data_IF_175058412146
#
_entry.id   IF_175058412146
#
_cell.length_a   1.000
_cell.length_b   1.000
_cell.length_c   1.000
_cell.angle_alpha   90.00
_cell.angle_beta   90.00
_cell.angle_gamma   90.00
#
_symmetry.space_group_name_H-M   'P 1'
#
loop_
_entity.id
_entity.type
_entity.pdbx_description
1 polymer ?
#
# COMPACT_ATOMS: atom_id res chain seq x y z
N UNK A 1 22.87 -10.35 -0.40
CA UNK A 1 21.64 -10.28 -0.83
C UNK A 1 20.32 -10.47 -0.37
N UNK A 2 20.71 -10.95 0.83
CA UNK A 2 19.57 -10.55 1.89
C UNK A 2 19.15 -9.13 2.08
N UNK A 3 19.42 -8.27 2.27
CA UNK A 3 18.77 -6.60 2.78
C UNK A 3 17.75 -6.76 1.02
N UNK A 4 18.16 -6.79 0.26
CA UNK A 4 17.37 -6.89 -0.66
C UNK A 4 16.32 -7.86 -1.18
N UNK A 5 16.49 -9.04 -0.89
CA UNK A 5 15.79 -9.85 -0.39
C UNK A 5 14.11 -9.34 0.32
N UNK A 6 14.86 -8.77 1.71
CA UNK A 6 13.54 -8.54 2.82
C UNK A 6 12.73 -6.54 2.19
N UNK A 7 14.03 -6.16 1.47
CA UNK A 7 12.89 -5.08 1.07
C UNK A 7 12.04 -5.38 0.06
N UNK A 8 12.06 -6.74 -1.02
CA UNK A 8 10.79 -6.67 -1.71
C UNK A 8 9.86 -7.46 -0.55
N UNK A 9 9.56 -8.06 0.24
CA UNK A 9 9.11 -8.70 0.90
C UNK A 9 8.03 -7.36 1.35
N UNK A 10 8.68 -6.05 1.48
CA UNK A 10 7.79 -4.69 1.83
C UNK A 10 6.94 -4.17 0.50
N UNK A 11 6.17 -3.39 1.23
CA UNK A 11 5.67 -2.84 -0.24
C UNK A 11 6.02 -1.77 -1.47
N UNK A 12 7.26 -1.41 -0.70
CA UNK A 12 7.89 -0.35 -1.11
C UNK A 12 8.99 -0.79 -2.59
N UNK A 13 9.24 -1.99 -2.31
CA UNK A 13 9.78 -2.87 -3.61
C UNK A 13 11.11 -2.51 -4.07
N UNK A 14 11.83 -3.35 -4.40
CA UNK A 14 13.45 -3.29 -4.82
C UNK A 14 13.85 -4.03 -6.30
N UNK A 15 14.88 -3.61 -6.98
CA UNK A 15 15.24 -3.74 -8.40
C UNK A 15 15.80 -4.93 -8.11
N UNK A 16 15.76 -6.72 -7.73
CA UNK A 16 15.87 -7.48 -7.91
C UNK A 16 17.06 -8.21 -8.72
N UNK A 17 16.98 -7.74 -9.90
CA UNK A 17 17.60 -8.13 -11.26
C UNK A 17 18.04 -6.63 -11.84
N UNK A 18 18.63 -5.57 -11.65
CA UNK A 18 19.17 -4.73 -12.39
C UNK A 18 20.38 -5.26 -12.76
N UNK A 19 21.08 -5.04 -14.07
CA UNK A 19 20.28 -3.60 -15.01
C UNK A 19 19.14 -3.77 -15.53
N UNK A 20 18.32 -5.04 -15.84
CA UNK A 20 17.35 -5.35 -16.16
C UNK A 20 16.10 -4.35 -16.70
N UNK A 21 15.80 -3.07 -15.90
CA UNK A 21 15.18 -2.48 -15.06
C UNK A 21 13.48 -3.41 -15.23
N UNK A 22 12.80 -4.43 -15.05
CA UNK A 22 11.59 -4.86 -14.55
C UNK A 22 11.06 -4.08 -13.67
N UNK A 23 9.47 -3.67 -13.72
CA UNK A 23 8.97 -3.29 -12.47
C UNK A 23 9.49 -3.89 -11.46
N UNK A 24 9.71 -2.86 -10.00
CA UNK A 24 10.42 -3.50 -8.98
C UNK A 24 9.60 -4.91 -8.21
N UNK A 25 10.12 -5.80 -8.09
CA UNK A 25 9.98 -6.52 -7.19
C UNK A 25 9.56 -6.34 -5.89
N UNK A 26 7.94 -6.06 -5.35
CA UNK A 26 7.35 -5.49 -4.15
C UNK A 26 6.15 -7.15 -3.97
N UNK A 27 6.41 -7.55 -3.23
CA UNK A 27 5.77 -9.22 -3.00
C UNK A 27 4.84 -8.97 -2.06
N UNK A 28 5.51 -8.04 -1.06
CA UNK A 28 4.86 -6.69 0.19
C UNK A 28 3.67 -8.05 0.97
N UNK A 29 4.68 -8.61 1.51
CA UNK A 29 3.94 -9.64 2.31
C UNK A 29 4.74 -9.42 4.26
N UNK A 30 5.21 -8.25 4.07
CA UNK A 30 5.44 -7.45 5.51
C UNK A 30 5.09 -6.36 5.50
N UNK A 31 4.72 -5.31 6.81
CA UNK A 31 4.55 -4.68 7.13
C UNK A 31 6.76 -4.09 7.42
N UNK A 32 6.79 -2.48 6.75
CA UNK A 32 7.92 -2.38 7.07
C UNK A 32 8.29 -2.01 9.11
N UNK A 33 7.68 -1.89 9.61
CA UNK A 33 8.18 -2.03 10.88
C UNK A 33 7.11 -3.13 11.44
N UNK A 34 6.54 -4.19 11.41
CA UNK A 34 6.19 -5.12 12.15
C UNK A 34 6.71 -5.37 13.20
N UNK A 35 6.13 -5.03 14.64
CA UNK A 35 7.26 -5.75 15.61
C UNK A 35 6.88 -6.98 15.98
N UNK A 36 6.07 -8.09 15.76
CA UNK A 36 6.36 -9.32 15.52
C UNK A 36 7.68 -10.00 14.92
N UNK A 37 7.78 -9.17 14.14
CA UNK A 37 9.05 -9.75 12.55
C UNK A 37 10.30 -8.73 13.97
N UNK A 38 9.96 -7.29 13.78
CA UNK A 38 11.53 -6.41 14.16
C UNK A 38 12.04 -6.45 15.24
N UNK A 39 10.82 -6.80 16.04
CA UNK A 39 11.61 -6.58 18.23
C UNK A 39 12.57 -8.22 18.20
N UNK A 40 11.83 -9.35 18.05
CA UNK A 40 12.74 -10.36 18.19
C UNK A 40 14.34 -10.29 17.33
N UNK A 41 14.18 -9.50 16.29
CA UNK A 41 16.00 -9.30 15.92
C UNK A 41 16.61 -8.14 16.53
N UNK A 42 15.65 -7.37 17.11
CA UNK A 42 16.55 -5.99 17.50
C UNK A 42 16.80 -6.61 19.15
N UNK A 43 16.24 -7.30 19.87
CA UNK A 43 16.31 -7.69 21.56
C UNK A 43 17.64 -9.30 21.14
N UNK A 44 17.31 -9.79 19.90
CA UNK A 44 18.36 -10.76 20.15
C UNK A 44 19.87 -10.03 19.99
N UNK A 45 19.84 -8.95 18.73
CA UNK A 45 21.07 -8.02 18.67
C UNK A 45 21.55 -7.20 19.67
N UNK A 46 20.45 -6.59 20.23
CA UNK A 46 21.15 -5.86 21.48
C UNK A 46 21.40 -6.65 22.72
N UNK A 47 20.71 -7.95 23.17
CA UNK A 47 21.45 -9.17 24.14
C UNK A 47 22.87 -9.60 23.47
N UNK A 48 23.69 -9.93 22.01
CA UNK A 48 24.64 -10.15 21.96
C UNK A 48 25.95 -8.98 21.89
N UNK A 49 25.40 -7.43 21.23
CA UNK A 49 25.89 -6.38 21.71
C UNK A 49 26.13 -6.32 23.53
N UNK A 50 25.47 -6.25 24.60
CA UNK A 50 25.29 -6.23 25.48
C UNK A 50 26.21 -7.63 26.25
N UNK A 51 26.18 -8.67 26.18
CA UNK A 51 26.26 -9.99 26.48
C UNK A 51 28.04 -10.34 25.99
N UNK A 52 27.83 -9.85 24.82
CA UNK A 52 29.15 -10.46 24.13
C UNK A 52 28.32 -11.68 23.15
N UNK A 53 29.49 -12.23 22.08
CA UNK A 53 29.27 -13.24 21.09
C UNK A 53 29.56 -14.40 22.04
N UNK A 54 28.88 -14.90 22.91
CA UNK A 54 29.32 -16.34 23.20
C UNK A 54 28.12 -17.59 22.93
N UNK A 55 28.69 -19.07 22.86
CA UNK A 55 27.70 -20.02 22.54
C UNK A 55 26.12 -19.79 22.73
N UNK A 56 25.61 -18.92 24.05
CA UNK A 56 24.20 -18.46 24.44
C UNK A 56 23.64 -17.76 23.47
N UNK A 57 23.96 -16.77 23.40
CA UNK A 57 24.18 -15.76 22.20
C UNK A 57 24.04 -16.18 20.90
N UNK A 58 24.60 -16.74 20.41
CA UNK A 58 24.62 -17.78 19.18
C UNK A 58 23.42 -18.41 19.05
N UNK A 59 23.04 -19.48 20.32
CA UNK A 59 22.08 -20.16 20.18
C UNK A 59 20.68 -19.27 20.15
N UNK A 60 20.61 -17.66 20.91
CA UNK A 60 19.31 -17.14 20.58
C UNK A 60 19.23 -16.56 19.13
N UNK A 61 20.09 -16.04 18.73
CA UNK A 61 20.24 -15.29 17.45
C UNK A 61 19.83 -16.55 16.23
N UNK A 62 20.28 -17.88 16.42
CA UNK A 62 19.68 -18.64 15.59
C UNK A 62 18.06 -19.18 15.61
N UNK A 63 18.28 -19.12 17.13
CA UNK A 63 16.46 -19.31 17.56
C UNK A 63 15.66 -17.99 16.47
N UNK A 64 15.92 -16.77 16.72
CA UNK A 64 15.85 -15.44 16.25
C UNK A 64 14.97 -15.49 14.83
N UNK A 65 16.95 -15.98 14.24
CA UNK A 65 16.39 -16.24 12.52
C UNK A 65 15.20 -17.26 12.37
N UNK A 66 15.48 -18.45 13.22
CA UNK A 66 14.78 -19.53 12.66
C UNK A 66 13.00 -19.01 12.75
N UNK A 67 12.31 -17.94 13.80
CA UNK A 67 11.32 -17.63 13.46
C UNK A 67 11.28 -16.39 13.03
N UNK A 68 12.09 -15.17 12.85
CA UNK A 68 11.98 -14.95 11.54
C UNK A 68 11.56 -14.95 9.98
N UNK A 69 12.15 -16.63 9.99
CA UNK A 69 12.04 -17.38 8.45
C UNK A 69 10.71 -17.75 8.86
N UNK A 70 10.33 -18.23 9.75
CA UNK A 70 9.21 -18.84 9.94
C UNK A 70 7.69 -17.77 9.94
N UNK A 71 7.73 -16.92 10.31
CA UNK A 71 7.04 -15.67 10.25
C UNK A 71 6.62 -14.67 9.14
N UNK A 72 8.09 -14.90 8.28
CA UNK A 72 8.30 -14.82 6.83
C UNK A 72 7.34 -15.42 5.61
N UNK A 73 7.76 -16.78 6.22
CA UNK A 73 6.92 -18.37 5.04
C UNK A 73 5.58 -18.21 5.63
N UNK A 74 5.08 -17.73 6.74
CA UNK A 74 3.64 -17.51 6.96
C UNK A 74 2.82 -16.63 6.48
N UNK A 75 3.45 -15.38 6.68
CA UNK A 75 3.35 -14.13 6.34
C UNK A 75 2.69 -13.95 4.39
N UNK A 76 3.81 -15.23 3.57
CA UNK A 76 3.60 -15.23 2.50
C UNK A 76 2.05 -16.47 2.40
N UNK A 77 2.08 -17.08 2.94
CA UNK A 77 0.74 -18.38 2.74
C UNK A 77 -0.27 -17.40 3.22
N UNK A 78 -0.14 -16.44 4.24
CA UNK A 78 -1.52 -15.80 4.65
C UNK A 78 -2.02 -14.42 3.47
N UNK A 79 -0.55 -13.99 3.06
CA UNK A 79 -1.13 -13.35 1.53
C UNK A 79 -2.12 -14.05 0.51
N UNK A 80 -1.54 -15.44 0.53
CA UNK A 80 -1.88 -16.32 -1.10
C UNK A 80 -3.50 -16.25 -0.26
N UNK A 81 -3.55 -17.23 0.82
CA UNK A 81 -4.83 -17.49 1.59
C UNK A 81 -5.95 -16.17 1.19
N UNK A 82 -5.60 -15.19 1.72
CA UNK A 82 -6.57 -13.65 1.46
C UNK A 82 -6.71 -13.32 -0.12
N UNK A 83 -5.72 -13.14 -0.89
CA UNK A 83 -5.87 -12.98 -1.91
C UNK A 83 -6.80 -13.61 -2.91
N UNK A 84 -6.46 -15.21 -2.59
CA UNK A 84 -7.74 -16.40 -2.91
C UNK A 84 -9.10 -16.09 -2.77
N UNK A 85 -9.32 -15.82 -1.30
CA UNK A 85 -10.52 -16.04 -0.89
C UNK A 85 -11.39 -13.94 -0.98
N UNK A 86 -10.26 -13.07 -1.22
CA UNK A 86 -11.12 -11.87 -1.77
C UNK A 86 -11.47 -12.11 -3.60
N UNK A 87 -10.54 -12.88 -4.20
CA UNK A 87 -10.75 -13.08 -5.71
C UNK A 87 -11.77 -13.76 -5.47
N UNK A 88 -11.83 -15.15 -4.65
CA UNK A 88 -13.24 -16.00 -5.10
C UNK A 88 -14.76 -15.12 -4.66
N UNK A 89 -14.42 -14.24 -3.86
CA UNK A 89 -15.67 -13.82 -3.05
C UNK A 89 -15.97 -12.33 -4.24
N UNK A 90 -15.45 -12.09 -4.83
CA UNK A 90 -15.36 -10.87 -5.86
C UNK A 90 -16.33 -11.53 -7.12
N UNK A 91 -15.63 -12.97 -7.98
CA UNK A 91 -16.07 -14.06 -8.97
C UNK A 91 -17.61 -14.31 -8.29
N UNK A 92 -17.84 -14.37 -7.07
CA UNK A 92 -18.99 -15.17 -6.59
C UNK A 92 -20.05 -13.96 -6.81
N UNK A 93 -19.61 -12.79 -7.09
CA UNK A 93 -21.13 -11.30 -7.43
C UNK A 93 -20.67 -10.64 -8.73
N UNK A 94 -19.70 -12.15 -9.92
CA UNK A 94 -19.83 -11.43 -10.92
C UNK A 94 -18.80 -10.55 -11.26
N UNK A 95 -17.95 -10.17 -10.31
CA UNK A 95 -16.78 -8.83 -10.64
C UNK A 95 -15.76 -9.81 -11.08
N UNK A 96 -15.11 -9.12 -12.32
CA UNK A 96 -13.84 -10.10 -13.13
C UNK A 96 -12.97 -8.71 -12.47
N UNK A 97 -11.97 -9.63 -12.43
CA UNK A 97 -10.26 -8.97 -11.85
C UNK A 97 -9.22 -9.75 -12.71
N UNK A 98 -8.99 -8.10 -12.84
CA UNK A 98 -7.60 -8.07 -14.26
C UNK A 98 -6.14 -8.80 -13.13
N UNK A 99 -5.85 -7.90 -12.26
CA UNK A 99 -4.49 -8.11 -11.54
C UNK A 99 -5.34 -7.66 -10.26
N UNK A 100 -4.54 -7.91 -9.63
CA UNK A 100 -4.26 -7.68 -7.68
C UNK A 100 -2.97 -7.36 -6.68
N UNK A 101 -3.20 -6.67 -6.08
CA UNK A 101 -2.07 -6.40 -5.26
C UNK A 101 -2.49 -6.22 -3.67
N UNK A 102 -1.86 -6.90 -3.14
CA UNK A 102 -2.02 -6.76 -1.82
C UNK A 102 -1.24 -6.84 -0.98
N UNK A 103 -1.05 -5.79 0.73
CA UNK A 103 -0.33 -5.53 1.59
C UNK A 103 -1.35 -6.09 3.11
N UNK A 104 -0.41 -6.12 3.77
CA UNK A 104 -0.93 -6.51 5.18
C UNK A 104 -0.98 -4.80 5.85
N UNK A 105 -1.69 -4.93 6.64
CA UNK A 105 -1.92 -3.41 7.53
C UNK A 105 -0.73 -3.83 8.28
N UNK A 106 -1.07 -2.42 9.13
CA UNK A 106 0.20 -1.98 10.06
C UNK A 106 0.25 -3.25 11.33
N UNK A 107 1.77 -3.45 11.66
CA UNK A 107 2.16 -4.12 12.82
C UNK A 107 1.52 -5.31 12.72
N UNK A 108 1.07 -6.14 11.60
CA UNK A 108 0.64 -7.45 11.52
C UNK A 108 0.65 -8.17 10.26
N UNK A 109 0.37 -9.50 10.22
CA UNK A 109 0.34 -10.45 8.89
C UNK A 109 -1.01 -10.80 9.07
N UNK A 110 -2.17 -10.52 10.02
CA UNK A 110 -3.72 -11.02 10.04
C UNK A 110 -4.33 -10.39 9.22
N UNK A 111 -4.34 -8.83 9.39
CA UNK A 111 -5.51 -7.93 8.31
C UNK A 111 -4.70 -7.72 7.14
N UNK A 112 -5.28 -7.61 6.08
CA UNK A 112 -4.82 -7.89 4.71
C UNK A 112 -5.71 -6.50 3.93
N UNK A 113 -5.46 -5.58 3.21
CA UNK A 113 -5.94 -4.95 2.26
C UNK A 113 -5.32 -5.01 0.72
N UNK A 114 -6.55 -5.45 -0.05
CA UNK A 114 -6.31 -5.87 -1.40
C UNK A 114 -7.08 -4.84 -1.98
N UNK A 115 -6.22 -4.60 -3.61
CA UNK A 115 -6.36 -3.95 -4.48
C UNK A 115 -6.72 -4.64 -5.97
N UNK A 116 -8.08 -4.85 -6.43
CA UNK A 116 -8.34 -5.83 -7.20
C UNK A 116 -8.79 -4.73 -8.41
N UNK A 117 -7.96 -4.61 -9.71
CA UNK A 117 -8.07 -3.78 -10.78
C UNK A 117 -9.40 -4.89 -11.96
N UNK A 118 -9.95 -4.17 -12.45
CA UNK A 118 -11.31 -4.73 -12.79
C UNK A 118 -10.63 -3.81 -14.62
N UNK A 119 -11.45 -4.62 -15.62
CA UNK A 119 -11.46 -4.20 -16.77
C UNK A 119 -11.93 -3.03 -17.64
N UNK A 120 -12.75 -1.96 -16.92
CA UNK A 120 -13.65 -1.32 -17.01
C UNK A 120 -13.10 0.11 -16.56
N UNK A 121 -11.91 0.16 -16.18
CA UNK A 121 -11.26 1.33 -15.42
C UNK A 121 -11.68 1.80 -14.16
N UNK A 122 -11.85 0.55 -13.46
CA UNK A 122 -11.94 0.66 -12.05
C UNK A 122 -10.87 -0.11 -11.17
N UNK A 123 -11.05 -0.20 -9.75
CA UNK A 123 -10.42 -1.13 -9.05
C UNK A 123 -11.29 -1.30 -7.84
N UNK A 124 -11.34 -2.40 -7.13
CA UNK A 124 -11.93 -2.69 -5.64
C UNK A 124 -11.10 -2.68 -4.96
N UNK A 125 -10.88 -1.95 -3.68
CA UNK A 125 -10.25 -2.06 -2.14
C UNK A 125 -11.13 -2.84 -1.66
N UNK A 126 -10.37 -3.92 -1.36
CA UNK A 126 -11.47 -5.06 -0.07
C UNK A 126 -10.64 -5.00 1.16
N UNK A 127 -10.83 -5.00 2.38
CA UNK A 127 -10.40 -5.03 3.88
C UNK A 127 -11.02 -6.73 4.33
N UNK A 128 -9.79 -7.49 4.32
CA UNK A 128 -9.74 -8.38 4.86
C UNK A 128 -8.75 -9.58 6.08
N UNK A 129 -10.23 -9.89 7.12
CA UNK A 129 -8.49 -10.43 7.93
C UNK A 129 -8.68 -11.91 8.25
N UNK A 130 -7.94 -12.29 8.52
CA UNK A 130 -7.45 -14.27 8.25
C UNK A 130 -8.48 -14.75 9.14
N UNK A 131 -8.78 -14.10 9.96
CA UNK A 131 -9.30 -14.69 11.36
C UNK A 131 -11.36 -13.97 10.70
N UNK A 132 -11.58 -13.37 9.85
CA UNK A 132 -12.78 -12.93 9.09
C UNK A 132 -13.53 -14.47 9.45
N UNK A 133 -15.07 -13.96 9.73
CA UNK A 133 -16.06 -15.32 9.09
C UNK A 133 -17.37 -14.90 8.17
N UNK A 134 -16.95 -13.54 7.68
CA UNK A 134 -17.79 -13.30 6.65
C UNK A 134 -17.17 -12.56 5.18
N UNK A 135 -17.29 -12.71 4.31
CA UNK A 135 -16.78 -11.96 3.28
C UNK A 135 -16.25 -10.56 3.27
N UNK A 136 -15.05 -10.52 2.45
CA UNK A 136 -14.35 -9.43 2.73
C UNK A 136 -15.50 -8.06 2.65
N UNK A 137 -15.19 -6.51 3.93
CA UNK A 137 -15.50 -5.85 3.04
C UNK A 137 -14.76 -4.90 2.09
N UNK A 138 -15.44 -4.71 1.34
CA UNK A 138 -15.21 -3.81 0.02
C UNK A 138 -15.59 -2.63 -0.70
N UNK A 139 -15.22 -1.46 -1.38
CA UNK A 139 -15.43 -0.53 -2.03
C UNK A 139 -14.81 -0.86 -3.61
N UNK A 140 -15.72 -0.46 -4.68
CA UNK A 140 -15.62 -0.35 -6.02
C UNK A 140 -15.59 1.37 -5.86
N UNK A 141 -14.26 1.58 -7.42
CA UNK A 141 -14.03 2.96 -7.41
C UNK A 141 -13.34 2.82 -8.38
N UNK A 142 -13.36 4.36 -9.16
CA UNK A 142 -13.05 4.40 -10.30
C UNK A 142 -11.18 4.23 -10.24
N UNK A 143 -10.47 4.40 -11.29
CA UNK A 143 -9.29 4.61 -11.36
C UNK A 143 -9.06 6.08 -11.91
N UNK A 144 -9.90 6.64 -12.94
CA UNK A 144 -10.50 7.67 -14.03
C UNK A 144 -8.96 7.66 -14.95
N UNK A 145 -8.36 6.42 -15.34
CA UNK A 145 -7.50 6.42 -16.37
C UNK A 145 -7.01 7.46 -17.69
N UNK A 146 -8.12 8.05 -18.08
CA UNK A 146 -8.38 8.96 -19.20
C UNK A 146 -7.82 10.67 -18.73
N UNK A 147 -7.82 10.98 -17.33
CA UNK A 147 -7.15 11.88 -16.76
C UNK A 147 -5.90 11.78 -17.68
N UNK A 148 -5.02 10.58 -16.98
CA UNK A 148 -3.81 10.75 -17.29
C UNK A 148 -3.51 10.82 -19.22
N UNK A 149 -4.39 10.56 -20.05
CA UNK A 149 -4.26 11.11 -21.60
C UNK A 149 -4.41 12.20 -22.03
N UNK A 150 -5.07 13.10 -21.20
CA UNK A 150 -5.71 14.88 -21.26
C UNK A 150 -4.63 15.44 -21.05
N UNK A 151 -3.44 15.22 -20.37
CA UNK A 151 -2.17 15.97 -20.20
C UNK A 151 -1.53 15.95 -21.15
N UNK A 152 -0.22 17.09 -21.26
CA UNK A 152 0.83 16.25 -21.96
C UNK A 152 1.78 15.76 -21.43
N UNK A 153 2.68 15.41 -22.37
CA UNK A 153 3.80 14.17 -21.54
C UNK A 153 4.25 14.45 -20.79
N UNK A 154 4.32 13.78 -19.83
CA UNK A 154 5.31 13.96 -18.38
C UNK A 154 6.20 13.18 -18.31
N UNK A 155 7.60 12.99 -18.31
CA UNK A 155 8.15 11.88 -18.29
C UNK A 155 8.40 10.98 -16.67
N UNK A 156 7.72 12.38 -15.53
CA UNK A 156 8.06 11.95 -14.70
C UNK A 156 6.70 11.07 -13.79
N UNK A 157 5.60 11.27 -14.68
CA UNK A 157 4.47 10.14 -14.58
C UNK A 157 4.81 9.00 -14.86
N UNK A 158 5.64 8.94 -16.56
CA UNK A 158 5.70 7.48 -16.91
C UNK A 158 6.63 6.68 -15.82
N UNK A 159 7.84 7.62 -14.93
CA UNK A 159 8.43 6.68 -14.42
C UNK A 159 7.89 6.39 -13.16
N UNK A 160 6.84 7.17 -12.27
CA UNK A 160 5.70 6.33 -11.53
C UNK A 160 5.16 5.56 -12.15
N UNK A 161 4.45 5.35 -13.49
CA UNK A 161 3.49 4.22 -14.23
C UNK A 161 4.49 2.77 -13.98
N UNK A 162 5.82 3.13 -14.17
CA UNK A 162 6.89 2.01 -14.62
C UNK A 162 6.65 1.56 -13.00
N UNK A 163 7.37 2.52 -12.39
CA UNK A 163 7.84 2.09 -11.03
C UNK A 163 6.66 1.08 -9.98
N UNK A 164 5.51 1.56 -10.41
CA UNK A 164 4.26 1.34 -9.38
C UNK A 164 3.31 0.10 -10.35
N UNK A 165 3.47 -0.71 -11.11
CA UNK A 165 2.95 -1.18 -12.26
C UNK A 165 1.72 -1.13 -12.56
N UNK A 166 1.66 0.58 -12.73
CA UNK A 166 0.48 0.72 -12.87
C UNK A 166 -0.39 1.17 -11.62
N UNK A 167 -0.56 0.85 -10.53
CA UNK A 167 -1.69 1.09 -9.77
C UNK A 167 -1.64 1.99 -9.04
N UNK A 168 -2.44 3.00 -10.16
CA UNK A 168 -2.66 4.50 -10.06
C UNK A 168 -4.03 4.68 -10.09
N UNK A 169 -4.48 5.47 -9.37
CA UNK A 169 -5.74 6.47 -9.91
C UNK A 169 -5.31 8.22 -10.20
N UNK A 170 -6.07 8.49 -10.81
CA UNK A 170 -6.37 9.83 -10.88
C UNK A 170 -7.62 10.67 -10.39
N UNK A 171 -7.14 11.79 -9.74
CA UNK A 171 -8.52 12.91 -9.38
C UNK A 171 -8.10 13.88 -9.81
N UNK A 172 -9.74 14.75 -10.43
CA UNK A 172 -9.78 16.01 -10.49
C UNK A 172 -10.18 16.57 -9.14
N UNK A 173 -9.01 17.82 -9.01
CA UNK A 173 -9.88 18.40 -7.53
C UNK A 173 -9.58 20.02 -7.60
N UNK A 174 -10.72 20.47 -8.32
CA UNK A 174 -10.94 22.09 -8.38
C UNK A 174 -9.68 22.22 -9.45
N UNK A 175 -9.67 21.69 -10.59
CA UNK A 175 -8.78 22.07 -11.66
C UNK A 175 -7.20 21.59 -11.46
N UNK A 176 -6.84 21.34 -10.65
CA UNK A 176 -5.51 19.76 -9.83
C UNK A 176 -6.09 18.53 -10.47
N UNK A 177 -4.90 18.33 -11.12
CA UNK A 177 -4.78 16.91 -11.34
C UNK A 177 -4.11 16.04 -10.46
N UNK A 178 -4.11 15.37 -9.72
CA UNK A 178 -3.56 14.51 -8.53
C UNK A 178 -3.30 12.84 -8.50
N UNK A 179 -2.41 12.23 -8.67
CA UNK A 179 -2.26 11.28 -9.01
C UNK A 179 -2.28 10.57 -7.90
N UNK A 180 -2.59 9.54 -7.17
CA UNK A 180 -2.27 8.26 -6.20
C UNK A 180 -1.76 7.34 -6.67
N UNK A 181 -0.36 6.68 -5.90
CA UNK A 181 -0.16 5.29 -5.65
C UNK A 181 -0.63 4.52 -4.97
N UNK A 182 -2.24 3.90 -5.20
CA UNK A 182 -2.33 2.69 -4.84
C UNK A 182 -2.34 1.59 -3.89
N UNK A 183 -1.11 1.20 -3.90
CA UNK A 183 -0.29 0.55 -3.21
C UNK A 183 0.16 0.68 -1.62
N UNK A 184 -0.14 1.89 -1.42
CA UNK A 184 0.50 2.51 0.40
C UNK A 184 -0.70 2.93 1.27
N UNK A 185 -0.58 2.99 1.97
CA UNK A 185 -2.00 3.98 2.52
C UNK A 185 -2.73 2.91 3.24
N UNK A 186 -3.52 2.98 4.49
CA UNK A 186 -4.24 2.59 5.25
C UNK A 186 -5.65 1.77 4.26
N UNK A 187 -6.10 2.95 3.94
CA UNK A 187 -7.26 1.97 2.68
C UNK A 187 -7.52 3.50 1.66
N UNK A 188 -8.86 3.44 1.23
CA UNK A 188 -9.36 4.71 0.54
C UNK A 188 -9.41 5.84 1.52
N UNK A 189 -8.98 7.36 0.80
CA UNK A 189 -8.86 8.35 1.72
C UNK A 189 -7.59 8.71 2.62
N UNK A 190 -6.35 7.40 2.18
CA UNK A 190 -5.38 7.40 3.27
C UNK A 190 -4.46 7.10 2.72
N UNK A 191 -4.00 7.24 0.87
CA UNK A 191 -3.01 6.69 0.63
C UNK A 191 -1.81 7.94 0.79
N UNK A 192 -0.58 6.84 0.81
CA UNK A 192 0.60 7.82 1.60
C UNK A 192 1.35 8.45 0.42
N UNK A 193 1.11 8.35 -0.68
CA UNK A 193 1.72 8.84 -2.10
C UNK A 193 0.61 9.58 -3.12
N UNK A 194 0.60 10.47 -2.66
CA UNK A 194 -0.48 11.74 -3.99
C UNK A 194 0.32 12.90 -4.13
N UNK A 195 0.83 12.58 -5.70
CA UNK A 195 1.32 14.00 -6.07
C UNK A 195 0.60 14.91 -7.36
N UNK A 196 0.54 16.21 -6.79
CA UNK A 196 0.09 17.28 -7.86
C UNK A 196 0.81 17.10 -9.04
N UNK A 197 -0.02 16.44 -10.35
CA UNK A 197 1.48 16.97 -11.94
C UNK A 197 0.70 17.47 -13.11
N UNK A 198 -0.76 18.20 -12.67
CA UNK A 198 -0.89 19.17 -13.73
C UNK A 198 -1.76 20.23 -12.98
N UNK A 199 -2.20 21.28 -13.59
CA UNK A 199 -3.32 22.57 -13.47
C UNK A 199 -4.07 22.65 -14.54
N UNK A 200 -5.31 22.96 -14.62
CA UNK A 200 -6.19 23.75 -15.42
C UNK A 200 -5.93 25.00 -16.10
N UNK A 201 -5.94 26.11 -16.46
CA UNK A 201 -5.41 26.94 -17.19
C UNK A 201 -6.74 27.99 -17.15
N UNK A 202 -7.79 27.51 -16.42
CA UNK A 202 -8.87 27.87 -16.18
C UNK A 202 -10.04 26.89 -16.12
N UNK A 203 -11.13 27.38 -15.85
CA UNK A 203 -12.41 26.30 -15.44
C UNK A 203 -12.71 25.22 -17.10
N UNK A 204 -12.58 25.82 -18.04
CA UNK A 204 -12.35 25.56 -19.02
C UNK A 204 -11.35 25.20 -20.08
N UNK A 205 -10.17 25.31 -19.39
CA UNK A 205 -8.88 25.46 -19.69
C UNK A 205 -8.05 24.06 -19.89
N UNK A 206 -7.14 24.24 -21.24
CA UNK A 206 -6.28 22.79 -21.13
C UNK A 206 -5.32 22.43 -20.08
N UNK A 207 -4.99 20.95 -19.63
CA UNK A 207 -3.97 21.18 -18.77
C UNK A 207 -2.75 21.28 -18.85
N UNK A 208 -1.71 22.16 -17.72
CA UNK A 208 -0.69 22.22 -18.21
C UNK A 208 0.17 21.44 -17.06
N UNK A 209 0.74 20.77 -17.42
CA UNK A 209 1.54 19.50 -16.47
C UNK A 209 2.53 20.67 -15.70
N UNK A 210 2.99 20.27 -14.59
CA UNK A 210 3.91 21.11 -13.61
C UNK A 210 4.77 19.95 -12.97
N UNK A 211 5.77 20.53 -12.49
CA UNK A 211 6.59 19.45 -11.29
C UNK A 211 6.10 18.79 -10.73
N UNK A 212 5.85 17.39 -10.22
CA UNK A 212 5.34 17.10 -9.25
C UNK A 212 5.15 17.30 -8.33
N UNK A 213 4.53 18.04 -7.56
CA UNK A 213 4.23 18.32 -5.99
C UNK A 213 3.76 17.42 -4.95
N UNK A 214 4.96 17.09 -4.13
CA UNK A 214 3.84 16.41 -2.94
C UNK A 214 2.37 16.68 -2.22
N UNK A 215 1.20 16.30 -3.04
CA UNK A 215 0.03 16.09 -2.48
C UNK A 215 -0.35 15.88 -0.43
N UNK A 216 -0.36 16.90 0.09
CA UNK A 216 -0.66 16.50 1.43
C UNK A 216 -1.84 15.86 1.95
N UNK A 217 -1.36 14.45 2.77
CA UNK A 217 -2.02 13.30 2.96
C UNK A 217 -2.20 13.27 4.72
N UNK A 218 -3.16 13.20 5.48
CA UNK A 218 -3.51 12.88 6.58
C UNK A 218 -2.73 11.68 6.72
N UNK A 219 -2.36 11.36 7.39
CA UNK A 219 -1.82 10.00 7.44
C UNK A 219 -2.42 8.65 8.65
N UNK A 220 -4.06 9.10 9.07
CA UNK A 220 -4.72 8.85 9.18
C UNK A 220 -4.44 8.50 11.14
N UNK A 221 -3.81 8.84 11.82
CA UNK A 221 -3.47 8.46 13.30
C UNK A 221 -4.93 7.89 14.11
N UNK A 222 -5.97 9.22 13.90
CA UNK A 222 -7.33 8.14 14.56
C UNK A 222 -7.62 7.30 13.76
N UNK A 223 -7.48 6.88 12.54
CA UNK A 223 -8.40 5.72 11.95
C UNK A 223 -7.45 4.80 12.42
N UNK A 224 -6.03 4.55 12.64
CA UNK A 224 -5.30 3.57 12.72
C UNK A 224 -5.71 2.73 14.05
N UNK A 225 -6.29 3.15 14.84
CA UNK A 225 -7.16 2.29 15.82
C UNK A 225 -7.71 1.53 15.52
N UNK A 226 -8.67 2.02 14.58
CA UNK A 226 -9.98 1.54 14.12
C UNK A 226 -9.73 0.27 13.35
N UNK A 227 -8.59 0.39 12.19
CA UNK A 227 -7.88 -0.46 11.18
C UNK A 227 -7.39 -1.83 12.45
N UNK A 228 -6.50 -1.32 13.58
CA UNK A 228 -6.17 -2.66 14.49
C UNK A 228 -6.90 -3.05 14.76
N UNK A 229 -8.01 -2.53 15.45
CA UNK A 229 -9.70 -3.25 15.71
C UNK A 229 -10.22 -4.29 15.06
N UNK A 230 -9.89 -3.58 13.31
CA UNK A 230 -10.83 -4.54 12.60
C UNK A 230 -9.57 -5.92 12.24
N UNK A 231 -8.57 -6.15 12.91
CA UNK A 231 -7.88 -7.31 12.64
C UNK A 231 -8.56 -8.62 13.28
N UNK A 232 -9.37 -7.96 14.52
CA UNK A 232 -9.88 -9.39 15.15
C UNK A 232 -11.82 -8.96 15.23
N UNK A 233 -12.23 -7.87 14.79
CA UNK A 233 -13.15 -7.56 14.80
C UNK A 233 -14.19 -7.09 13.38
N UNK A 234 -14.84 -7.56 13.10
CA UNK A 234 -15.57 -7.23 12.01
C UNK A 234 -16.57 -6.23 11.95
N UNK A 235 -17.25 -6.22 12.81
CA UNK A 235 -17.93 -5.08 13.21
C UNK A 235 -17.57 -4.18 14.55
N UNK A 236 -18.00 -2.90 14.17
CA UNK A 236 -18.45 -2.27 13.13
C UNK A 236 -17.80 -2.12 11.86
N UNK A 237 -18.36 -2.20 10.49
CA UNK A 237 -16.89 -2.19 9.53
C UNK A 237 -16.48 -1.04 9.26
N UNK A 238 -15.17 -1.46 7.91
CA UNK A 238 -14.29 -0.02 8.29
C UNK A 238 -15.32 1.04 7.55
N UNK A 239 -15.20 2.51 7.77
CA UNK A 239 -16.18 3.51 6.72
C UNK A 239 -15.46 4.01 5.39
N UNK A 240 -15.35 2.80 4.50
CA UNK A 240 -14.10 2.68 3.38
C UNK A 240 -15.14 4.14 2.81
N UNK A 241 -16.47 3.96 2.72
CA UNK A 241 -16.95 4.69 1.60
C UNK A 241 -16.94 6.95 2.20
N UNK A 242 -17.47 6.86 3.78
CA UNK A 242 -16.50 8.17 4.38
C UNK A 242 -15.28 8.52 4.21
N UNK A 243 -14.25 7.20 4.03
CA UNK A 243 -12.81 7.46 4.08
C UNK A 243 -12.62 8.37 2.36
N UNK A 244 -13.25 7.78 1.72
CA UNK A 244 -13.06 7.87 0.00
C UNK A 244 -13.57 9.43 0.16
N UNK A 245 -14.20 9.98 0.42
CA UNK A 245 -15.08 11.71 0.74
C UNK A 245 -13.20 12.43 0.38
N UNK A 246 -12.42 12.00 1.24
CA UNK A 246 -11.29 12.59 1.28
C UNK A 246 -10.31 12.63 0.05
N UNK A 247 -10.58 11.63 -1.00
CA UNK A 247 -9.85 11.86 -2.08
C UNK A 247 -10.07 13.46 -3.22
N UNK A 248 -11.20 13.84 -2.31
CA UNK A 248 -11.53 14.70 -3.23
C UNK A 248 -11.65 16.21 -2.59
N UNK A 249 -11.30 16.36 -1.40
CA UNK A 249 -10.91 17.59 -0.32
C UNK A 249 -9.46 18.04 -0.87
N UNK A 250 -9.91 19.68 -0.79
CA UNK A 250 -8.39 20.24 -0.55
C UNK A 250 -7.90 20.06 0.88
N UNK A 251 -6.66 19.83 0.66
CA UNK A 251 -5.94 19.89 2.04
C UNK A 251 -5.67 21.08 2.35
N UNK A 252 -5.99 21.32 3.37
CA UNK A 252 -5.54 22.52 4.14
C UNK A 252 -3.98 22.93 4.21
N UNK A 253 -4.33 23.91 3.21
CA UNK A 253 -2.57 24.33 2.93
C UNK A 253 -2.18 24.72 3.68
N UNK A 254 -0.47 24.14 3.56
CA UNK A 254 0.39 24.08 4.45
C UNK A 254 0.78 25.45 4.92
N UNK A 255 0.87 26.26 5.91
CA UNK A 255 1.40 27.57 6.23
C UNK A 255 2.93 27.19 5.62
N UNK A 256 2.50 28.35 5.23
CA UNK A 256 3.84 29.30 4.43
C UNK A 256 4.86 27.97 3.83
N UNK A 257 5.55 27.77 2.12
CA UNK A 257 6.14 27.64 2.06
C UNK A 257 6.33 29.15 0.76
N UNK A 258 6.63 30.05 1.23
CA UNK A 258 7.28 31.13 0.17
C UNK A 258 9.22 30.32 0.05
N UNK A 259 8.90 30.23 -0.93
CA UNK A 259 10.73 30.34 -1.49
C UNK A 259 10.27 29.88 -2.80
#
# INVERSE_FOLDING_TARGET
ITHPILDALTSYGTQLVWPLKPIPASWASLFIIDPFFTVPLLLAVLAGLLAGFGPRTLGALKVTLAWCCIYAAASLGLKNLTEQRVVQALANQGIQVDAVFSTPQPFNILLWRVVARTPDDHYIEAIHSVLDTRPAEFIRLPLNSHLAREIPPLPQLDGLQWFSGNWLRYDEIQGQLVVSDLRMGLATGYYSFRFLIARRTGPDGNWQTITPEYWPTNRGTSELNRVLQRIVQQDPPLPLAQWEQRMTEIPPRAPGRFF
#
